data_IF_215306549295
#
_entry.id   IF_215306549295
#
_cell.length_a   1.000
_cell.length_b   1.000
_cell.length_c   1.000
_cell.angle_alpha   90.00
_cell.angle_beta   90.00
_cell.angle_gamma   90.00
#
_symmetry.space_group_name_H-M   'P 1'
#
loop_
_entity.id
_entity.type
_entity.pdbx_description
1 polymer ?
#
# COMPACT_ATOMS: atom_id res chain seq x y z
N UNK A 1 -9.94 -1.71 -8.12
CA UNK A 1 -9.17 -1.82 -6.61
C UNK A 1 -8.88 -2.92 -6.53
N UNK A 2 -8.31 -3.59 -5.92
CA UNK A 2 -7.70 -4.68 -5.60
C UNK A 2 -7.42 -3.86 -4.12
N UNK A 3 -6.85 -4.99 -2.97
CA UNK A 3 -6.77 -4.70 -1.98
C UNK A 3 -5.90 -5.60 -0.97
N UNK A 4 -4.98 -5.87 -0.35
CA UNK A 4 -4.64 -7.22 0.49
C UNK A 4 -3.48 -6.11 1.59
N UNK A 5 -4.39 -7.21 2.52
CA UNK A 5 -3.84 -6.70 4.30
C UNK A 5 -2.52 -7.44 4.55
N UNK A 6 -2.17 -6.57 5.46
CA UNK A 6 -1.02 -7.94 6.25
C UNK A 6 -0.95 -7.45 7.99
N UNK A 7 -0.74 -8.72 8.37
CA UNK A 7 -0.22 -8.61 10.10
C UNK A 7 0.99 -8.61 10.71
N UNK A 8 2.01 -8.15 9.47
CA UNK A 8 3.86 -7.52 10.41
C UNK A 8 3.78 -6.52 10.69
N UNK A 9 4.00 -6.06 12.02
CA UNK A 9 4.13 -4.98 12.75
C UNK A 9 5.70 -3.93 11.73
N UNK A 10 6.38 -4.33 11.18
CA UNK A 10 7.43 -3.96 10.63
C UNK A 10 7.63 -4.40 9.20
N UNK A 11 7.76 -4.03 8.24
CA UNK A 11 7.26 -4.14 6.43
C UNK A 11 8.64 -3.91 5.81
N UNK A 12 9.18 -5.38 5.31
CA UNK A 12 10.39 -5.23 4.68
C UNK A 12 10.88 -5.01 3.70
N UNK A 13 11.59 -5.53 2.93
CA UNK A 13 11.96 -5.37 1.07
C UNK A 13 10.89 -6.17 0.45
N UNK A 14 10.39 -7.21 0.93
CA UNK A 14 9.66 -8.65 0.46
C UNK A 14 8.09 -7.89 0.35
N UNK A 15 7.68 -6.81 1.11
CA UNK A 15 6.20 -6.23 0.61
C UNK A 15 6.70 -5.17 -0.59
N UNK A 16 7.84 -4.43 -0.64
CA UNK A 16 7.64 -3.95 -1.91
C UNK A 16 7.74 -4.74 -3.16
N UNK A 17 8.92 -6.00 -3.01
CA UNK A 17 9.01 -6.74 -4.24
C UNK A 17 7.50 -7.43 -4.61
N UNK A 18 6.34 -7.50 -3.84
CA UNK A 18 5.22 -8.40 -4.06
C UNK A 18 4.44 -7.02 -4.35
N UNK A 19 4.60 -5.63 -4.44
CA UNK A 19 4.21 -4.80 -4.93
C UNK A 19 4.19 -4.28 -6.50
N UNK A 20 5.91 -4.28 -6.81
CA UNK A 20 6.55 -4.85 -8.00
C UNK A 20 5.76 -5.57 -8.45
N UNK A 21 5.83 -6.82 -8.42
CA UNK A 21 5.08 -7.90 -9.00
C UNK A 21 3.65 -7.67 -9.42
N UNK A 22 2.91 -7.23 -8.46
CA UNK A 22 1.68 -6.84 -8.90
C UNK A 22 1.44 -5.62 -10.12
N UNK A 23 2.45 -4.33 -9.50
CA UNK A 23 2.39 -3.73 -10.56
C UNK A 23 2.91 -3.99 -12.14
N UNK A 24 3.88 -4.87 -12.12
CA UNK A 24 4.11 -5.26 -13.97
C UNK A 24 2.86 -5.78 -13.94
N UNK A 25 1.90 -6.20 -13.57
CA UNK A 25 0.90 -6.68 -14.55
C UNK A 25 -0.05 -5.47 -14.78
N UNK A 26 -0.11 -4.73 -14.47
CA UNK A 26 -0.64 -3.57 -14.96
C UNK A 26 -0.02 -2.73 -15.77
N UNK A 27 -0.55 -1.08 -16.31
CA UNK A 27 -0.52 -0.63 -17.19
C UNK A 27 0.93 0.70 -16.47
N UNK A 28 1.68 1.12 -17.04
CA UNK A 28 2.81 1.73 -16.73
C UNK A 28 2.19 3.22 -15.84
N UNK A 29 1.28 3.75 -16.11
CA UNK A 29 0.54 4.46 -15.43
C UNK A 29 -0.05 4.50 -13.85
N UNK A 30 0.44 3.04 -13.64
CA UNK A 30 -0.16 2.72 -12.04
C UNK A 30 0.67 3.19 -11.23
N UNK A 31 -0.39 3.68 -9.92
CA UNK A 31 0.90 3.93 -8.53
C UNK A 31 -0.01 2.63 -7.87
N UNK A 32 1.18 2.30 -7.46
CA UNK A 32 0.85 1.11 -6.09
C UNK A 32 1.18 2.23 -4.47
N UNK A 33 0.27 2.35 -3.80
CA UNK A 33 0.43 2.67 -2.55
C UNK A 33 0.58 1.47 -1.36
N UNK A 34 1.31 2.04 -0.16
CA UNK A 34 1.81 1.11 1.20
C UNK A 34 1.14 1.82 1.85
N UNK A 35 0.40 1.17 2.62
CA UNK A 35 0.06 2.42 4.32
C UNK A 35 0.24 1.48 5.25
N UNK A 36 0.94 2.32 5.91
CA UNK A 36 1.02 1.47 7.49
C UNK A 36 -0.09 2.42 8.68
N UNK A 37 0.05 2.04 9.66
CA UNK A 37 -0.58 3.18 10.69
C UNK A 37 0.22 3.79 11.14
N UNK A 38 2.12 3.65 10.75
CA UNK A 38 2.60 4.82 11.59
C UNK A 38 3.98 4.82 10.18
N UNK A 39 4.69 5.00 9.42
CA UNK A 39 5.76 5.48 9.09
C UNK A 39 6.66 4.70 9.37
N UNK A 40 6.90 4.76 10.44
CA UNK A 40 8.16 4.25 11.25
C UNK A 40 7.83 2.16 10.94
N UNK A 41 6.95 1.90 10.52
CA UNK A 41 6.51 0.37 10.36
C UNK A 41 7.72 0.32 9.22
N UNK A 42 8.06 0.93 8.17
CA UNK A 42 8.65 0.50 7.31
C UNK A 42 10.74 0.27 7.37
N UNK A 43 11.20 -0.58 7.40
CA UNK A 43 12.30 -0.92 7.48
C UNK A 43 13.40 0.25 6.05
N UNK A 44 14.48 0.56 6.41
CA UNK A 44 15.05 1.58 5.71
C UNK A 44 15.76 0.87 4.48
N UNK A 45 16.01 -0.46 4.70
CA UNK A 45 15.43 -1.41 3.04
C UNK A 45 14.33 -1.54 2.44
N UNK A 46 13.57 -1.59 3.26
CA UNK A 46 12.13 -0.99 2.11
C UNK A 46 11.89 0.34 1.67
N UNK A 47 12.24 1.52 2.63
CA UNK A 47 12.12 2.65 1.92
C UNK A 47 13.17 2.75 0.66
N UNK A 48 14.34 1.98 0.92
CA UNK A 48 15.16 2.25 -0.30
C UNK A 48 14.57 2.08 -1.56
N UNK A 49 14.15 0.98 -1.36
CA UNK A 49 13.79 -0.29 -2.91
C UNK A 49 12.13 0.55 -2.99
N UNK A 50 11.47 1.25 -2.50
CA UNK A 50 10.49 1.65 -2.79
C UNK A 50 11.31 2.78 -3.84
N UNK A 51 12.04 3.19 -2.85
CA UNK A 51 12.62 4.70 -3.47
C UNK A 51 13.39 4.48 -5.16
N UNK A 52 13.63 3.38 -5.43
CA UNK A 52 15.00 2.70 -6.36
C UNK A 52 13.99 1.86 -7.26
N UNK A 53 12.35 1.89 -7.14
CA UNK A 53 11.73 1.00 -8.23
C UNK A 53 11.61 1.66 -9.54
N UNK A 54 11.34 0.77 -10.06
CA UNK A 54 10.95 1.23 -11.58
C UNK A 54 9.58 1.71 -11.70
N UNK A 55 8.46 0.87 -10.73
CA UNK A 55 7.46 1.19 -10.75
C UNK A 55 7.31 2.64 -9.90
N UNK A 56 5.87 3.41 -9.73
CA UNK A 56 5.36 4.36 -9.10
C UNK A 56 4.70 3.96 -8.07
N UNK A 57 6.22 3.30 -6.90
CA UNK A 57 5.43 3.22 -5.73
C UNK A 57 5.54 4.89 -4.22
N UNK A 58 4.13 4.43 -3.67
CA UNK A 58 4.10 5.36 -2.55
C UNK A 58 4.19 4.63 -1.01
N UNK A 59 4.97 4.92 -0.38
CA UNK A 59 5.18 4.51 1.30
C UNK A 59 4.41 5.63 2.17
N UNK A 60 3.31 5.78 2.50
CA UNK A 60 2.45 6.62 3.60
C UNK A 60 1.83 5.74 4.67
N UNK A 61 1.84 6.51 5.53
CA UNK A 61 0.70 6.06 7.14
C UNK A 61 -0.38 6.50 6.96
N UNK A 62 -1.33 6.13 7.94
CA UNK A 62 -2.81 6.24 8.05
C UNK A 62 -2.89 7.91 8.17
N UNK A 63 -1.96 8.55 8.74
CA UNK A 63 -1.82 10.04 9.12
C UNK A 63 -1.92 11.01 7.81
N UNK A 64 -1.09 10.16 6.62
CA UNK A 64 -0.58 10.99 5.55
C UNK A 64 -1.83 10.48 4.41
N UNK A 65 -2.87 10.10 4.43
CA UNK A 65 -3.60 9.52 3.37
C UNK A 65 -5.35 10.16 3.98
N UNK A 66 -5.45 10.70 2.98
CA UNK A 66 -7.13 11.00 2.07
C UNK A 66 -8.10 10.24 3.31
N UNK A 67 -9.27 11.40 4.02
CA UNK A 67 -10.08 10.37 4.65
C UNK A 67 -11.18 9.29 3.92
N UNK A 68 -11.05 9.71 2.53
CA UNK A 68 -11.55 9.01 1.52
C UNK A 68 -11.35 7.89 1.66
N UNK A 69 -10.03 7.70 1.31
CA UNK A 69 -9.15 6.36 1.60
C UNK A 69 -9.45 5.72 2.82
N UNK A 70 -9.22 6.51 4.30
CA UNK A 70 -9.45 5.98 5.58
C UNK A 70 -10.72 4.96 5.54
N UNK A 71 -12.04 5.82 4.79
CA UNK A 71 -13.29 4.90 5.38
C UNK A 71 -13.28 4.10 4.25
N UNK A 72 -13.30 4.26 2.66
CA UNK A 72 -13.05 2.97 1.84
C UNK A 72 -12.58 1.76 2.97
N UNK A 73 -11.47 1.72 3.35
CA UNK A 73 -10.84 1.04 4.05
C UNK A 73 -11.28 0.21 5.16
N UNK A 74 -11.88 1.04 6.08
CA UNK A 74 -12.48 0.63 7.11
C UNK A 74 -14.10 0.09 6.46
N UNK A 75 -14.75 0.38 5.73
CA UNK A 75 -15.55 -0.29 5.01
C UNK A 75 -15.21 -2.04 4.54
N UNK A 76 -14.61 -1.78 4.26
CA UNK A 76 -13.82 -3.02 3.65
C UNK A 76 -13.65 -3.99 4.87
N UNK A 77 -12.60 -3.69 5.93
CA UNK A 77 -12.53 -4.21 7.42
C UNK A 77 -13.38 -4.52 7.95
N UNK A 78 -14.65 -3.78 8.13
CA UNK A 78 -15.63 -4.30 9.08
C UNK A 78 -16.80 -5.57 8.37
N UNK A 79 -16.33 -5.75 6.59
CA UNK A 79 -16.84 -7.39 6.08
C UNK A 79 -15.55 -8.80 7.08
N UNK A 80 -14.90 -7.95 6.79
CA UNK A 80 -13.39 -9.24 8.11
C UNK A 80 -13.69 -9.01 9.22
N UNK A 81 -14.50 -9.50 10.21
CA UNK A 81 -14.57 -9.05 11.36
C UNK A 81 -13.42 -10.23 12.06
N UNK A 82 -12.88 -9.39 13.32
CA UNK A 82 -12.14 -10.23 14.25
C UNK A 82 -10.30 -10.04 14.24
N UNK A 83 -9.54 -9.64 13.33
CA UNK A 83 -8.11 -8.87 14.12
C UNK A 83 -8.07 -7.48 13.80
N UNK A 84 -7.21 -6.99 14.51
CA UNK A 84 -6.69 -5.28 14.24
C UNK A 84 -5.63 -5.48 13.61
N UNK A 85 -5.63 -5.35 11.69
CA UNK A 85 -4.69 -5.67 10.83
C UNK A 85 -3.92 -4.04 10.65
N UNK A 86 -2.66 -4.52 10.50
CA UNK A 86 -1.98 -3.45 9.71
C UNK A 86 -1.74 -3.38 8.57
N UNK A 87 -2.83 -2.64 8.26
CA UNK A 87 -3.44 -1.39 6.68
C UNK A 87 -2.67 -1.48 6.10
N UNK A 88 -2.40 -2.26 4.98
CA UNK A 88 -1.55 -1.57 3.99
C UNK A 88 -2.86 -2.16 3.01
N UNK A 89 -2.61 -1.04 2.00
CA UNK A 89 -3.77 -0.62 1.20
C UNK A 89 -2.85 -0.77 -0.29
N UNK A 90 -2.64 -1.67 -0.92
CA UNK A 90 -2.50 -1.44 -2.61
C UNK A 90 -3.46 -0.97 -3.60
N UNK A 91 -3.08 0.05 -3.07
CA UNK A 91 -4.12 1.37 -4.36
C UNK A 91 -3.64 0.99 -5.64
N UNK A 92 -4.01 0.56 -7.02
CA UNK A 92 -3.71 0.75 -8.06
C UNK A 92 -4.73 1.60 -8.72
N UNK A 93 -4.29 2.52 -9.36
CA UNK A 93 -4.75 3.65 -10.17
C UNK A 93 -4.47 3.08 -11.62
N UNK A 94 -5.72 3.26 -12.27
CA UNK A 94 -5.41 3.45 -13.98
C UNK A 94 -6.03 4.58 -14.81
N UNK A 95 -5.13 5.31 -15.50
CA UNK A 95 -5.31 6.48 -15.89
C UNK A 95 -6.64 7.58 -15.97
N UNK A 96 -5.89 8.61 -15.25
CA UNK A 96 -6.73 9.90 -15.60
C UNK A 96 -6.61 10.20 -17.03
N UNK A 97 -7.24 9.79 -17.78
CA UNK A 97 -7.32 11.30 -19.28
C UNK A 97 -8.39 11.83 -18.80
N UNK A 98 -7.81 13.25 -19.11
CA UNK A 98 -8.56 14.25 -19.02
C UNK A 98 -9.48 14.16 -20.47
#
# INVERSE_FOLDING_TARGET
>A
MATKTYDRLILGVEIVRELEETLSRHHEDTIGVLVTPSNENYTKQARRAAKTSEFNIILTDKENICSDLIDFVELRQKKVQNSQPLLVVIIVFGQFRK
#
